data_IF_513897947019
#
_entry.id   IF_513897947019
#
_cell.length_a   1.000
_cell.length_b   1.000
_cell.length_c   1.000
_cell.angle_alpha   90.00
_cell.angle_beta   90.00
_cell.angle_gamma   90.00
#
_symmetry.space_group_name_H-M   'P 1'
#
loop_
_entity.id
_entity.type
_entity.pdbx_description
1 polymer ?
#
# COMPACT_ATOMS: atom_id res chain seq x y z
N UNK A 1 9.93 -38.13 1.61
CA UNK A 1 10.86 -36.66 2.15
C UNK A 1 9.59 -36.07 2.62
N UNK A 2 10.90 -35.73 3.88
CA UNK A 2 9.81 -34.93 5.35
C UNK A 2 10.00 -33.47 4.44
N UNK A 3 8.86 -33.02 5.12
CA UNK A 3 8.49 -31.44 4.87
C UNK A 3 8.93 -31.13 6.20
N UNK A 4 10.50 -30.96 6.09
CA UNK A 4 10.99 -30.20 7.34
C UNK A 4 10.65 -28.64 7.31
N UNK A 5 9.50 -28.25 8.10
CA UNK A 5 9.60 -26.87 7.83
C UNK A 5 10.69 -25.87 8.24
N UNK A 6 10.98 -24.92 6.93
CA UNK A 6 11.98 -23.93 7.02
C UNK A 6 11.79 -23.12 7.75
N UNK A 7 12.51 -23.22 9.21
CA UNK A 7 12.80 -21.92 10.07
C UNK A 7 13.37 -20.93 9.10
N UNK A 8 12.06 -19.57 9.43
CA UNK A 8 13.13 -18.71 8.29
C UNK A 8 12.78 -17.40 9.86
N UNK A 9 14.25 -16.81 10.17
CA UNK A 9 14.42 -15.85 11.12
C UNK A 9 13.79 -14.40 10.91
N UNK A 10 12.67 -13.96 11.42
CA UNK A 10 12.06 -12.78 11.27
C UNK A 10 10.83 -12.70 10.05
N UNK A 11 10.93 -13.74 9.44
CA UNK A 11 9.67 -13.63 8.06
C UNK A 11 10.30 -13.17 6.44
N UNK A 12 11.94 -13.00 7.16
CA UNK A 12 12.15 -12.10 5.68
C UNK A 12 12.28 -13.02 4.32
N UNK A 13 12.09 -12.34 3.25
CA UNK A 13 11.27 -12.93 2.30
C UNK A 13 9.91 -13.80 1.95
N UNK A 14 9.24 -14.07 3.16
CA UNK A 14 8.10 -14.86 3.46
C UNK A 14 6.74 -14.02 2.97
N UNK A 15 5.95 -13.92 2.34
CA UNK A 15 4.98 -13.14 1.85
C UNK A 15 4.11 -13.95 3.39
N UNK A 16 3.47 -13.29 4.36
CA UNK A 16 3.00 -13.17 5.01
C UNK A 16 1.52 -12.75 4.62
N UNK A 17 1.16 -12.31 3.87
CA UNK A 17 -0.21 -11.87 3.76
C UNK A 17 -0.78 -11.16 2.16
N UNK A 18 -1.44 -11.30 1.52
CA UNK A 18 -1.97 -10.68 -0.12
C UNK A 18 -2.37 -9.27 0.44
N UNK A 19 -2.03 -7.92 0.11
CA UNK A 19 -2.70 -6.52 0.16
C UNK A 19 -2.68 -5.82 -1.48
N UNK A 20 -3.49 -5.09 -1.37
CA UNK A 20 -4.03 -3.49 -2.70
C UNK A 20 -3.43 -2.19 -2.03
N UNK A 21 -3.01 -2.18 -0.79
CA UNK A 21 -2.67 -0.95 -0.49
C UNK A 21 -1.25 -0.44 -1.01
N UNK A 22 -0.48 -0.79 -0.64
CA UNK A 22 0.73 -0.01 -1.40
C UNK A 22 1.80 -1.49 -2.45
N UNK A 23 2.42 -0.30 -3.12
CA UNK A 23 3.41 -1.61 -3.67
C UNK A 23 5.20 -1.04 -3.65
N UNK A 24 5.94 -1.50 -3.03
CA UNK A 24 7.72 -0.62 -2.64
C UNK A 24 8.43 -1.29 -3.94
N UNK A 25 8.53 -0.34 -4.73
CA UNK A 25 9.53 -0.82 -6.01
C UNK A 25 10.83 -1.37 -5.24
N UNK A 26 11.34 -2.15 -5.75
CA UNK A 26 12.66 -2.29 -5.98
C UNK A 26 13.83 -1.02 -6.13
N UNK A 27 13.57 -0.59 -7.07
CA UNK A 27 13.77 0.80 -7.78
C UNK A 27 13.51 2.17 -6.68
N UNK A 28 13.25 2.22 -5.48
CA UNK A 28 12.58 3.28 -5.43
C UNK A 28 11.72 4.00 -5.63
N UNK A 29 10.99 3.45 -6.43
CA UNK A 29 9.54 4.17 -5.93
C UNK A 29 8.37 3.43 -5.28
N UNK A 30 7.21 4.65 -5.08
CA UNK A 30 6.65 3.59 -3.71
C UNK A 30 4.99 4.31 -4.37
N UNK A 31 4.12 3.36 -4.55
CA UNK A 31 2.77 3.45 -4.81
C UNK A 31 1.96 2.92 -3.55
N UNK A 32 0.64 4.07 -3.73
CA UNK A 32 -0.50 4.07 -2.93
C UNK A 32 -1.64 3.77 -3.77
N UNK A 33 -2.00 2.35 -3.40
CA UNK A 33 -3.49 1.70 -4.21
C UNK A 33 -3.34 1.80 -5.77
N UNK A 34 -2.00 2.06 -6.41
CA UNK A 34 -1.68 2.24 -7.23
C UNK A 34 -1.00 3.53 -7.79
N UNK A 35 -1.41 4.55 -7.29
CA UNK A 35 -1.07 5.61 -7.18
C UNK A 35 0.26 5.95 -7.21
N UNK A 36 1.32 6.59 -7.81
CA UNK A 36 2.49 6.58 -7.67
C UNK A 36 2.43 8.37 -6.62
N UNK A 37 3.29 8.05 -5.64
CA UNK A 37 3.24 8.81 -4.29
C UNK A 37 3.44 10.44 -4.74
N UNK A 38 4.82 10.48 -5.42
CA UNK A 38 5.12 11.72 -6.08
C UNK A 38 4.04 12.62 -7.01
N UNK A 39 3.13 11.72 -7.37
CA UNK A 39 2.03 12.76 -8.17
C UNK A 39 1.14 13.08 -7.14
N UNK A 40 1.17 12.66 -6.02
CA UNK A 40 0.29 13.03 -4.97
C UNK A 40 0.33 14.38 -4.29
N UNK A 41 1.75 14.11 -3.80
CA UNK A 41 2.22 15.02 -3.27
C UNK A 41 2.46 17.01 -3.96
N UNK A 42 1.80 17.61 -2.81
CA UNK A 42 1.33 18.98 -3.42
C UNK A 42 -0.03 18.95 -3.55
N UNK A 43 -0.85 17.98 -4.08
CA UNK A 43 -2.24 17.98 -4.90
C UNK A 43 -3.47 17.37 -3.78
N UNK A 44 -2.61 16.80 -2.84
CA UNK A 44 -3.96 15.85 -1.71
C UNK A 44 -3.51 16.26 -0.31
N UNK A 45 -4.34 16.07 0.50
CA UNK A 45 -4.41 16.46 1.54
C UNK A 45 -4.06 14.71 2.13
N UNK A 46 -4.01 15.01 3.75
CA UNK A 46 -3.62 13.87 4.21
C UNK A 46 -5.26 13.16 4.37
N UNK A 47 -5.97 13.67 4.93
CA UNK A 47 -7.98 12.65 4.69
C UNK A 47 -8.13 12.32 3.38
N UNK A 48 -7.62 13.11 1.84
CA UNK A 48 -7.61 12.31 0.93
C UNK A 48 -6.71 10.93 1.05
N UNK A 49 -5.91 10.93 1.26
CA UNK A 49 -4.98 9.54 1.59
C UNK A 49 -4.83 8.66 2.50
N UNK A 50 -6.03 8.92 3.73
CA UNK A 50 -6.30 7.96 4.77
C UNK A 50 -7.96 7.52 3.61
N UNK A 51 -8.26 8.06 3.10
CA UNK A 51 -9.78 7.44 2.14
C UNK A 51 -9.11 6.74 1.16
N UNK A 52 -8.47 6.98 0.58
CA UNK A 52 -7.53 6.22 -0.61
C UNK A 52 -7.04 5.06 -0.13
N UNK A 53 -5.99 5.09 1.19
CA UNK A 53 -6.04 3.86 1.96
C UNK A 53 -7.48 2.74 2.02
N UNK A 54 -8.35 3.29 2.67
CA UNK A 54 -9.31 2.38 2.92
C UNK A 54 -10.37 2.12 1.86
N UNK A 55 -10.62 2.99 0.82
CA UNK A 55 -11.27 2.66 -0.51
C UNK A 55 -10.87 2.05 -1.60
N UNK A 56 -9.51 2.39 -1.33
CA UNK A 56 -8.90 2.11 -2.85
C UNK A 56 -8.94 3.44 -4.20
N UNK A 57 -9.93 3.91 -3.80
CA UNK A 57 -9.66 5.47 -4.81
C UNK A 57 -9.18 6.65 -3.81
N UNK A 58 -9.39 7.66 -4.79
CA UNK A 58 -9.68 9.26 -4.57
C UNK A 58 -11.02 9.33 -4.14
N UNK A 59 -11.18 10.16 -2.74
CA UNK A 59 -12.36 10.57 -2.60
C UNK A 59 -13.18 11.75 -3.77
N UNK A 60 -14.25 11.35 -3.99
CA UNK A 60 -14.76 13.14 -4.61
C UNK A 60 -15.42 14.12 -3.27
N UNK A 61 -15.48 15.30 -3.53
CA UNK A 61 -15.71 16.30 -2.51
C UNK A 61 -17.08 16.20 -1.76
N UNK A 62 -17.83 15.49 -2.11
CA UNK A 62 -18.71 14.89 -1.33
C UNK A 62 -18.12 14.04 -0.15
N UNK A 63 -17.72 13.21 -0.91
CA UNK A 63 -17.13 12.23 0.33
C UNK A 63 -15.33 12.63 1.51
N UNK A 64 -15.25 13.41 0.65
CA UNK A 64 -14.62 14.45 2.27
C UNK A 64 -15.08 15.24 2.87
N UNK A 65 -16.15 15.82 2.41
CA UNK A 65 -17.07 16.51 3.12
C UNK A 65 -17.81 16.15 4.58
N UNK A 66 -18.00 14.52 4.15
CA UNK A 66 -18.82 14.15 4.59
C UNK A 66 -18.34 13.31 6.09
#
# INVERSE_FOLDING_TARGET
MSDDAVYIRGLRNVAACQTRISFVDPLGALYYSGYDIDRLIGRVCYEEVVYLLLNNKLPSQSELDD
#
